data_IF_386402617116
#
_entry.id   IF_386402617116
#
_cell.length_a   1.000
_cell.length_b   1.000
_cell.length_c   1.000
_cell.angle_alpha   90.00
_cell.angle_beta   90.00
_cell.angle_gamma   90.00
#
_symmetry.space_group_name_H-M   'P 1'
#
loop_
_entity.id
_entity.type
_entity.pdbx_description
1 polymer ?
#
# COMPACT_ATOMS: atom_id res chain seq x y z
N UNK A 1 9.51 -5.33 -5.23
CA UNK A 1 7.68 -5.27 -5.09
C UNK A 1 7.43 -6.63 -4.02
N UNK A 2 6.37 -6.09 -3.44
CA UNK A 2 6.06 -7.13 -2.27
C UNK A 2 5.15 -8.35 -3.10
N UNK A 3 5.27 -9.26 -2.98
CA UNK A 3 4.82 -10.77 -3.46
C UNK A 3 3.24 -10.70 -3.04
N UNK A 4 2.28 -11.02 -4.07
CA UNK A 4 0.99 -11.46 -3.68
C UNK A 4 0.97 -12.46 -2.48
N UNK A 5 0.35 -12.53 -1.11
CA UNK A 5 0.04 -13.67 -0.55
C UNK A 5 -1.16 -13.46 0.61
N UNK A 6 -1.46 -14.27 1.35
CA UNK A 6 -2.42 -14.34 2.62
C UNK A 6 -2.04 -14.99 3.78
N UNK A 7 -1.70 -15.23 4.92
CA UNK A 7 -1.66 -15.80 5.87
C UNK A 7 -1.39 -15.52 7.22
N UNK A 8 -0.74 -16.37 7.74
CA UNK A 8 -0.44 -15.80 9.62
C UNK A 8 0.77 -16.28 10.22
N UNK A 9 0.91 -15.93 11.39
CA UNK A 9 2.03 -16.34 12.49
C UNK A 9 1.99 -15.55 13.53
N UNK A 10 2.47 -16.57 14.73
CA UNK A 10 2.71 -16.61 15.82
C UNK A 10 3.59 -15.94 16.50
N UNK A 11 3.70 -14.77 16.98
CA UNK A 11 4.40 -14.12 18.35
C UNK A 11 4.18 -14.00 19.46
N UNK A 12 5.07 -14.62 20.08
CA UNK A 12 4.52 -14.49 21.58
C UNK A 12 3.37 -15.26 21.84
N UNK A 13 2.51 -16.45 21.39
CA UNK A 13 1.54 -16.68 21.51
C UNK A 13 0.31 -15.98 20.88
N UNK A 14 0.22 -14.94 19.78
CA UNK A 14 -0.54 -14.13 19.44
C UNK A 14 -0.24 -14.39 18.10
N UNK A 15 -1.20 -14.62 17.45
CA UNK A 15 -1.76 -14.81 15.88
C UNK A 15 -1.69 -13.38 15.15
N UNK A 16 -0.37 -13.39 14.34
CA UNK A 16 -0.90 -11.73 13.51
C UNK A 16 -1.10 -12.15 12.24
N UNK A 17 -2.38 -12.05 11.36
CA UNK A 17 -2.47 -12.29 10.26
C UNK A 17 -1.98 -11.29 9.47
N UNK A 18 -1.72 -11.61 7.78
CA UNK A 18 -1.36 -10.66 6.93
C UNK A 18 -1.60 -10.89 5.45
N UNK A 19 -2.46 -9.73 5.02
CA UNK A 19 -2.46 -9.60 3.67
C UNK A 19 -1.38 -8.60 2.64
N UNK A 20 -0.55 -9.35 1.43
CA UNK A 20 0.20 -8.83 0.52
C UNK A 20 -0.65 -8.63 -0.55
N UNK A 21 -0.14 -7.40 -1.34
CA UNK A 21 -0.95 -7.39 -2.41
C UNK A 21 -0.59 -6.67 -3.41
N UNK A 22 -0.26 -7.04 -4.86
CA UNK A 22 0.24 -6.61 -5.70
C UNK A 22 -1.04 -5.68 -6.66
N UNK A 23 -0.99 -4.28 -6.73
CA UNK A 23 -2.42 -3.91 -7.61
C UNK A 23 -1.91 -4.01 -9.16
N UNK A 24 -3.45 -3.56 -9.83
CA UNK A 24 -3.48 -3.36 -10.84
C UNK A 24 -2.32 -2.01 -10.76
N UNK A 25 -2.40 -1.27 -12.03
CA UNK A 25 -2.18 -0.38 -12.94
C UNK A 25 -3.22 0.43 -12.42
N UNK A 26 -3.60 1.60 -11.12
CA UNK A 26 -4.49 2.15 -10.88
C UNK A 26 -4.23 3.28 -9.90
N UNK A 27 -2.92 3.75 -9.51
CA UNK A 27 -3.00 4.59 -8.35
C UNK A 27 -2.39 5.57 -9.24
N UNK A 28 -2.77 6.81 -9.08
CA UNK A 28 -2.93 8.03 -9.67
C UNK A 28 -1.83 9.12 -9.08
N UNK A 29 -1.17 9.54 -9.43
CA UNK A 29 -0.98 11.47 -9.01
C UNK A 29 -1.55 11.66 -8.06
N UNK A 30 -1.31 12.60 -7.06
CA UNK A 30 -1.76 13.48 -6.09
C UNK A 30 -2.99 14.44 -6.25
N UNK A 31 -2.51 14.75 -7.66
CA UNK A 31 -3.21 16.01 -8.50
C UNK A 31 -4.28 15.30 -9.48
N UNK A 32 -3.88 13.91 -10.15
CA UNK A 32 -4.70 13.41 -10.98
C UNK A 32 -6.24 12.93 -10.49
N UNK A 33 -6.10 13.26 -9.15
CA UNK A 33 -7.89 12.08 -8.85
C UNK A 33 -7.81 11.92 -7.48
N UNK A 34 -9.06 11.46 -6.91
CA UNK A 34 -8.83 10.90 -5.66
C UNK A 34 -7.96 9.55 -5.56
N UNK A 35 -7.89 9.18 -4.37
CA UNK A 35 -7.26 8.01 -3.96
C UNK A 35 -7.86 7.10 -4.20
N UNK A 36 -7.12 5.73 -4.78
CA UNK A 36 -7.31 4.26 -4.99
C UNK A 36 -7.02 3.57 -4.11
N UNK A 37 -8.11 3.01 -3.89
CA UNK A 37 -8.68 2.33 -2.91
C UNK A 37 -8.45 0.40 -3.53
N UNK A 38 -6.86 0.09 -2.50
CA UNK A 38 -6.67 -1.58 -2.67
C UNK A 38 -7.30 -2.40 -1.30
N UNK A 39 -7.81 -3.57 -2.45
CA UNK A 39 -8.62 -4.17 -1.41
C UNK A 39 -7.65 -5.15 -1.26
N UNK A 40 -7.72 -5.55 0.59
CA UNK A 40 -6.81 -6.40 0.96
C UNK A 40 -7.83 -7.52 1.14
N UNK A 41 -6.55 -8.91 0.88
CA UNK A 41 -7.53 -10.61 0.82
C UNK A 41 -8.11 -10.97 2.20
N UNK A 42 -7.94 -9.92 2.61
CA UNK A 42 -8.71 -10.24 4.35
C UNK A 42 -9.13 -9.28 4.93
N UNK A 43 -10.09 -9.77 6.10
CA UNK A 43 -10.69 -8.65 6.69
C UNK A 43 -9.99 -8.32 8.13
N UNK A 44 -9.62 -7.45 8.51
CA UNK A 44 -9.04 -7.18 9.98
C UNK A 44 -9.95 -7.14 10.60
N UNK A 45 -11.01 -6.68 10.31
CA UNK A 45 -11.88 -6.50 11.29
C UNK A 45 -12.45 -4.93 12.05
N UNK A 46 -12.16 -5.06 13.71
CA UNK A 46 -12.64 -3.75 13.94
C UNK A 46 -11.25 -2.61 14.52
N UNK A 47 -10.18 -2.85 13.95
CA UNK A 47 -8.79 -2.58 14.05
C UNK A 47 -8.21 -2.29 12.83
N UNK A 48 -8.20 -1.07 12.46
CA UNK A 48 -7.05 -0.77 10.87
C UNK A 48 -6.06 -1.24 11.15
N UNK A 49 -5.38 -2.22 10.13
CA UNK A 49 -3.90 -2.58 10.19
C UNK A 49 -3.07 -1.65 10.05
N UNK A 50 -1.85 -2.65 10.36
CA UNK A 50 -0.95 -1.57 10.32
C UNK A 50 -0.17 -2.09 8.37
N UNK A 51 0.00 -0.92 7.91
CA UNK A 51 0.49 -1.30 6.40
C UNK A 51 1.71 -0.64 5.89
N UNK A 52 2.58 -1.42 4.94
CA UNK A 52 3.59 -0.80 4.48
C UNK A 52 3.28 -0.92 3.22
N UNK A 53 3.76 0.36 2.16
CA UNK A 53 3.20 -0.19 0.65
C UNK A 53 4.50 1.17 -0.21
N UNK A 54 4.23 0.27 -1.38
CA UNK A 54 5.49 1.38 -2.66
C UNK A 54 5.48 0.79 -3.43
N UNK A 55 5.60 1.82 -4.52
CA UNK A 55 5.34 1.90 -5.93
C UNK A 55 6.16 0.58 -6.76
N UNK A 56 5.62 -0.31 -7.40
CA UNK A 56 6.18 -1.53 -7.95
C UNK A 56 6.51 -1.49 -9.54
N UNK A 57 5.38 -0.32 -10.14
CA UNK A 57 6.03 0.13 -11.43
C UNK A 57 6.74 1.52 -11.65
N UNK A 58 7.55 1.56 -12.81
CA UNK A 58 7.90 2.97 -12.63
C UNK A 58 7.67 3.42 -14.31
N UNK A 59 6.77 4.19 -15.09
CA UNK A 59 6.39 4.07 -16.21
C UNK A 59 7.17 5.97 -16.49
N UNK A 60 7.28 6.73 -15.83
CA UNK A 60 8.17 7.71 -16.02
C UNK A 60 9.66 7.82 -16.11
N UNK A 61 10.41 8.90 -16.20
CA UNK A 61 12.01 9.05 -15.33
C UNK A 61 11.74 9.41 -13.85
N UNK A 62 10.65 9.49 -13.31
CA UNK A 62 11.32 10.10 -11.62
C UNK A 62 10.13 8.66 -11.09
N UNK A 63 10.55 8.70 -9.99
CA UNK A 63 9.42 7.66 -8.93
C UNK A 63 8.66 8.50 -8.37
N UNK A 64 7.84 8.24 -7.45
CA UNK A 64 7.12 8.60 -6.72
C UNK A 64 6.89 7.84 -5.48
N UNK A 65 6.27 8.94 -4.10
CA UNK A 65 6.34 8.26 -2.56
C UNK A 65 4.82 7.92 -2.52
N UNK A 66 4.59 6.41 -2.24
CA UNK A 66 3.28 6.33 -2.13
C UNK A 66 3.00 6.67 -1.07
N UNK A 67 1.77 7.65 -1.23
CA UNK A 67 1.28 8.11 0.38
C UNK A 67 -0.48 7.29 0.58
N UNK A 68 -0.89 6.49 1.98
CA UNK A 68 -1.75 6.71 2.47
C UNK A 68 -2.78 7.41 3.04
N UNK A 69 -4.20 7.57 2.51
CA UNK A 69 -4.77 8.43 2.35
C UNK A 69 -5.57 8.38 3.35
N UNK A 70 -6.33 6.96 3.35
CA UNK A 70 -6.87 5.89 4.18
C UNK A 70 -6.82 4.55 4.52
N UNK A 71 -7.31 3.86 5.58
CA UNK A 71 -7.69 2.69 5.79
C UNK A 71 -8.73 2.20 6.43
N UNK A 72 -9.28 0.67 6.32
CA UNK A 72 -10.15 0.63 6.16
C UNK A 72 -9.95 -0.81 6.34
N UNK A 73 -10.92 -2.00 7.58
CA UNK A 73 -10.24 -3.39 7.94
C UNK A 73 -10.10 -3.78 6.59
N UNK A 74 -10.95 -3.78 5.39
CA UNK A 74 -10.39 -4.34 3.91
C UNK A 74 -9.35 -3.60 2.91
N UNK A 75 -8.86 -2.70 3.35
CA UNK A 75 -8.34 -1.89 2.38
C UNK A 75 -7.65 -0.50 2.63
N UNK A 76 -6.80 -0.54 1.52
CA UNK A 76 -6.07 0.86 2.21
C UNK A 76 -6.02 1.41 0.84
N UNK A 77 -6.29 3.48 0.92
CA UNK A 77 -6.76 4.07 -0.09
C UNK A 77 -5.19 5.04 -0.42
N UNK A 78 -4.41 4.93 -1.75
CA UNK A 78 -3.06 4.91 -2.05
C UNK A 78 -3.29 6.32 -3.09
N UNK A 79 -2.20 6.98 -2.99
CA UNK A 79 -2.07 7.70 -4.02
C UNK A 79 -0.40 8.22 -4.17
N UNK A 80 -0.02 8.73 -5.46
CA UNK A 80 1.48 8.92 -5.35
C UNK A 80 2.21 10.37 -5.64
N UNK A 81 2.94 10.37 -4.74
CA UNK A 81 3.23 11.95 -4.40
C UNK A 81 4.64 11.73 -5.68
N UNK A 82 4.73 12.92 -6.59
CA UNK A 82 5.42 12.72 -8.03
C UNK A 82 6.29 14.29 -7.38
N UNK A 83 7.56 14.25 -7.30
CA UNK A 83 8.71 14.99 -7.34
C UNK A 83 7.84 16.78 -8.42
N UNK A 84 8.12 17.76 -8.12
CA UNK A 84 7.88 19.12 -8.66
C UNK A 84 8.91 19.85 -9.38
N UNK A 85 10.18 19.51 -8.85
CA UNK A 85 11.62 20.20 -9.72
C UNK A 85 11.17 20.15 -11.11
N UNK A 86 11.17 19.05 -11.48
CA UNK A 86 11.51 19.41 -13.36
C UNK A 86 9.87 19.90 -13.94
N UNK A 87 8.61 19.10 -13.50
CA UNK A 87 7.45 19.56 -13.90
C UNK A 87 6.67 19.79 -12.92
N UNK A 88 6.14 21.37 -12.82
CA UNK A 88 4.76 20.94 -12.02
C UNK A 88 3.58 20.45 -12.41
N UNK A 89 3.49 19.27 -12.43
CA UNK A 89 2.16 18.55 -12.54
C UNK A 89 2.44 17.25 -11.69
N UNK A 90 2.07 16.86 -10.83
CA UNK A 90 1.76 15.35 -10.31
C UNK A 90 1.29 14.20 -10.72
N UNK A 91 1.11 14.60 -12.33
CA UNK A 91 0.94 13.93 -13.42
C UNK A 91 1.57 13.01 -14.57
N UNK A 92 1.27 11.84 -13.87
CA UNK A 92 1.80 10.35 -14.83
C UNK A 92 0.45 9.51 -14.78
N UNK A 93 0.72 8.61 -15.92
CA UNK A 93 0.24 7.17 -15.98
C UNK A 93 0.33 6.62 -14.58
N UNK A 94 -1.13 5.98 -14.84
CA UNK A 94 -1.68 4.96 -13.40
C UNK A 94 -0.21 4.24 -13.22
N UNK A 95 0.19 4.11 -12.02
CA UNK A 95 0.88 2.75 -11.24
C UNK A 95 0.78 1.96 -10.73
N UNK A 96 1.21 0.76 -10.51
CA UNK A 96 0.95 -0.27 -9.49
C UNK A 96 1.80 0.22 -8.28
N UNK A 97 0.68 -0.07 -6.69
CA UNK A 97 2.03 -0.20 -5.54
C UNK A 97 1.55 -1.73 -5.27
N UNK A 98 3.00 -2.30 -4.45
CA UNK A 98 2.49 -3.34 -3.57
C UNK A 98 2.64 -2.82 -1.90
N UNK A 99 1.89 -3.89 -1.80
CA UNK A 99 1.35 -3.60 -0.37
C UNK A 99 1.50 -4.84 0.61
N UNK A 100 1.62 -4.86 2.01
CA UNK A 100 1.71 -5.91 2.74
C UNK A 100 0.84 -4.91 4.19
N UNK A 101 -0.07 -5.73 4.58
CA UNK A 101 -1.15 -5.60 5.78
C UNK A 101 -1.00 -5.73 7.20
N UNK A 102 -0.73 -5.96 8.13
CA UNK A 102 -0.81 -6.97 9.47
C UNK A 102 -1.97 -6.91 10.29
N UNK A 103 -2.68 -7.38 11.11
CA UNK A 103 -3.75 -7.57 12.07
C UNK A 103 -3.19 -6.52 12.96
N UNK A 104 -1.66 -6.68 13.86
CA UNK A 104 -1.33 -6.07 14.53
C UNK A 104 0.00 -5.79 14.76
N UNK A 105 0.95 -5.12 15.56
CA UNK A 105 2.70 -4.80 15.66
C UNK A 105 2.62 -6.14 16.28
N UNK A 106 4.51 -6.58 15.74
CA UNK A 106 4.77 -7.60 16.83
C UNK A 106 6.29 -6.84 15.94
N UNK A 107 7.07 -7.71 17.51
CA UNK A 107 8.42 -7.54 17.11
C UNK A 107 9.28 -9.07 17.72
N UNK A 108 10.05 -9.04 16.09
CA UNK A 108 11.01 -10.68 16.35
C UNK A 108 12.09 -10.43 17.52
N UNK A 109 11.71 -11.94 18.50
CA UNK A 109 12.54 -11.97 19.37
C UNK A 109 14.01 -11.95 19.02
N UNK A 110 14.82 -10.98 19.56
CA UNK A 110 16.29 -10.92 19.31
C UNK A 110 17.41 -12.08 19.91
#
# INVERSE_FOLDING_TARGET
AIEDGVGSFTVDGTEVTYSAVLSGREIVGIDNGAAKTIPFRHDFGATPPLIIAAQSSRYSRDGSWVRLSSTTARGGSFVLDEDLVCQNRRFNPPEQVSLIAWSSAFELAK
#
